data_IF_468511918520
#
_entry.id   IF_468511918520
#
_cell.length_a   1.000
_cell.length_b   1.000
_cell.length_c   1.000
_cell.angle_alpha   90.00
_cell.angle_beta   90.00
_cell.angle_gamma   90.00
#
_symmetry.space_group_name_H-M   'P 1'
#
loop_
_entity.id
_entity.type
_entity.pdbx_description
1 polymer ?
#
# COMPACT_ATOMS: atom_id res chain seq x y z
N UNK A 1 6.48 -16.46 18.47
CA UNK A 1 6.97 -17.55 18.03
C UNK A 1 7.58 -17.58 19.51
N UNK A 2 7.16 -18.78 20.25
CA UNK A 2 8.13 -18.87 22.04
C UNK A 2 8.73 -20.01 21.38
N UNK A 3 10.34 -19.38 22.06
CA UNK A 3 10.98 -20.50 22.27
C UNK A 3 11.46 -21.22 23.21
N UNK A 4 11.32 -22.58 23.33
CA UNK A 4 11.53 -23.27 24.82
C UNK A 4 13.08 -23.72 24.58
N UNK A 5 14.18 -23.55 25.37
CA UNK A 5 15.36 -24.35 24.99
C UNK A 5 15.28 -25.45 26.64
N UNK A 6 15.45 -26.75 25.63
CA UNK A 6 15.67 -27.36 27.33
C UNK A 6 16.91 -28.46 26.93
N UNK A 7 17.72 -28.55 28.08
CA UNK A 7 18.70 -28.76 28.33
C UNK A 7 18.76 -30.54 29.41
N UNK A 8 19.63 -30.72 28.58
CA UNK A 8 20.48 -32.01 29.67
C UNK A 8 20.49 -33.17 29.13
N UNK A 9 21.45 -34.33 29.23
CA UNK A 9 22.51 -35.20 30.09
C UNK A 9 22.98 -35.61 28.90
N UNK A 10 24.70 -35.60 29.62
CA UNK A 10 25.59 -37.04 28.81
C UNK A 10 25.57 -38.22 28.79
N UNK A 11 26.04 -39.08 27.91
CA UNK A 11 26.50 -40.48 27.91
C UNK A 11 26.36 -41.45 27.60
N UNK A 12 26.99 -42.56 26.54
CA UNK A 12 27.89 -43.52 26.75
C UNK A 12 28.65 -43.66 25.67
N UNK A 13 29.54 -44.33 25.45
CA UNK A 13 30.24 -45.21 24.18
C UNK A 13 29.55 -46.42 23.96
N UNK A 14 29.03 -46.66 22.87
CA UNK A 14 29.57 -48.31 22.22
C UNK A 14 29.57 -47.91 20.63
N UNK A 15 30.74 -48.90 20.30
CA UNK A 15 31.41 -48.99 18.73
C UNK A 15 30.48 -50.07 18.27
N UNK A 16 29.85 -49.73 17.09
CA UNK A 16 29.60 -51.05 16.54
C UNK A 16 29.56 -50.50 14.72
N UNK A 17 30.68 -51.13 13.89
CA UNK A 17 30.36 -50.72 12.25
C UNK A 17 29.41 -51.41 11.57
N UNK A 18 28.57 -50.85 10.92
CA UNK A 18 27.40 -50.95 10.29
C UNK A 18 27.41 -50.12 9.28
N UNK A 19 27.63 -50.84 7.65
CA UNK A 19 27.36 -50.35 6.66
C UNK A 19 26.64 -49.14 6.65
N UNK A 20 26.64 -48.07 6.20
CA UNK A 20 25.80 -46.60 5.63
C UNK A 20 25.76 -46.77 4.13
N UNK A 21 23.99 -47.00 3.90
CA UNK A 21 23.39 -46.91 2.94
C UNK A 21 22.72 -45.32 3.03
N UNK A 22 23.72 -44.39 2.11
CA UNK A 22 23.23 -43.11 2.15
C UNK A 22 22.06 -42.65 1.62
N UNK A 23 21.11 -42.96 2.39
CA UNK A 23 19.81 -42.15 2.06
C UNK A 23 19.95 -40.80 1.83
N UNK A 24 19.93 -40.10 0.57
CA UNK A 24 19.40 -38.72 0.37
C UNK A 24 18.11 -38.42 0.60
N UNK A 25 18.19 -38.00 2.23
CA UNK A 25 16.86 -36.90 2.61
C UNK A 25 16.86 -35.77 1.85
N UNK A 26 16.63 -35.45 1.00
CA UNK A 26 16.39 -33.86 0.47
C UNK A 26 15.82 -32.85 1.51
N UNK A 27 16.81 -31.70 2.00
CA UNK A 27 16.69 -31.19 2.98
C UNK A 27 15.83 -29.79 2.62
N UNK A 28 14.71 -30.05 2.64
CA UNK A 28 13.63 -28.41 2.69
C UNK A 28 14.43 -27.80 3.29
N UNK A 29 14.33 -27.07 2.39
CA UNK A 29 15.19 -25.76 2.24
C UNK A 29 13.96 -24.47 2.33
N UNK A 30 13.87 -24.29 4.07
CA UNK A 30 12.56 -23.17 3.97
C UNK A 30 13.54 -22.09 3.82
N UNK A 31 12.36 -21.09 2.98
CA UNK A 31 12.68 -20.25 2.16
C UNK A 31 12.67 -19.04 3.36
N UNK A 32 13.76 -18.47 4.10
CA UNK A 32 13.65 -17.51 5.04
C UNK A 32 13.71 -16.54 4.38
N UNK A 33 12.64 -15.69 4.69
CA UNK A 33 11.99 -14.51 4.34
C UNK A 33 12.81 -13.49 5.09
N UNK A 34 14.12 -12.44 4.27
CA UNK A 34 15.09 -11.86 4.81
C UNK A 34 14.47 -10.30 4.72
N UNK A 35 13.64 -10.12 5.55
CA UNK A 35 13.22 -8.59 5.60
C UNK A 35 14.68 -7.63 6.03
N UNK A 36 15.38 -7.12 4.85
CA UNK A 36 16.08 -6.34 4.59
C UNK A 36 15.40 -4.77 5.66
N UNK A 37 15.12 -4.54 6.78
CA UNK A 37 14.63 -3.15 7.54
C UNK A 37 15.89 -2.27 7.02
N UNK A 38 16.19 -1.36 6.18
CA UNK A 38 16.69 -0.49 6.20
C UNK A 38 16.70 0.59 7.67
N UNK A 39 17.95 0.38 8.24
CA UNK A 39 17.78 1.23 9.44
C UNK A 39 17.26 2.78 9.18
N UNK A 40 16.44 2.96 9.95
CA UNK A 40 15.91 4.28 10.11
C UNK A 40 16.99 5.06 10.21
N UNK A 41 16.90 6.23 9.58
CA UNK A 41 17.96 7.69 10.33
C UNK A 41 18.57 7.87 11.41
N UNK A 42 19.29 7.81 12.14
CA UNK A 42 19.69 7.29 13.50
C UNK A 42 18.79 8.27 14.29
N UNK A 43 18.16 9.21 14.19
CA UNK A 43 17.19 10.33 15.01
C UNK A 43 16.11 10.68 13.86
N UNK A 44 14.85 10.45 13.55
CA UNK A 44 13.95 10.94 13.11
C UNK A 44 13.85 12.29 13.68
N UNK A 45 13.85 13.62 12.94
CA UNK A 45 13.22 14.90 13.62
C UNK A 45 12.38 15.26 14.57
N UNK A 46 12.39 15.69 15.26
CA UNK A 46 10.45 15.75 16.29
C UNK A 46 9.50 16.33 15.14
N UNK A 47 8.67 16.43 15.87
CA UNK A 47 7.62 17.22 15.39
C UNK A 47 6.41 17.68 16.29
N UNK A 48 6.11 19.11 16.86
CA UNK A 48 5.39 18.71 17.41
C UNK A 48 3.46 19.33 17.15
N UNK A 49 2.61 18.55 17.31
CA UNK A 49 1.16 18.66 17.07
C UNK A 49 0.82 19.39 17.94
N UNK A 50 0.28 20.78 18.16
CA UNK A 50 -0.46 21.13 19.09
C UNK A 50 -2.04 21.16 18.73
N UNK A 51 -2.74 20.28 20.07
CA UNK A 51 -4.20 20.19 19.53
C UNK A 51 -4.90 21.60 19.29
N UNK A 52 -5.68 21.36 18.31
CA UNK A 52 -6.14 22.51 17.27
C UNK A 52 -6.99 23.07 18.35
N UNK A 53 -7.06 24.26 18.31
CA UNK A 53 -8.54 25.10 19.22
C UNK A 53 -9.99 24.77 18.50
N UNK A 54 -10.91 24.03 19.50
CA UNK A 54 -11.94 23.43 19.42
C UNK A 54 -12.21 22.17 18.48
N UNK A 55 -11.08 21.27 18.52
CA UNK A 55 -10.65 20.28 17.79
C UNK A 55 -10.74 18.89 19.02
N UNK A 56 -10.92 17.80 18.50
CA UNK A 56 -10.56 16.38 19.30
C UNK A 56 -10.38 15.60 18.70
N UNK A 57 -10.84 15.91 16.73
CA UNK A 57 -10.58 14.99 16.30
C UNK A 57 -9.41 15.07 14.69
N UNK A 58 -9.36 16.10 14.80
CA UNK A 58 -7.76 16.06 13.92
C UNK A 58 -6.24 15.95 14.41
N UNK A 59 -6.02 15.99 15.54
CA UNK A 59 -4.57 16.20 16.42
C UNK A 59 -4.75 14.80 16.20
N UNK A 60 -5.21 14.03 16.85
CA UNK A 60 -4.67 12.52 16.87
C UNK A 60 -4.49 11.96 15.18
N UNK A 61 -5.08 12.35 14.17
CA UNK A 61 -4.97 12.10 12.83
C UNK A 61 -3.52 12.40 12.07
N UNK A 62 -3.29 13.60 12.48
CA UNK A 62 -1.93 14.06 11.96
C UNK A 62 -0.85 13.39 12.79
N UNK A 63 -0.54 13.32 14.18
CA UNK A 63 0.00 13.02 15.13
C UNK A 63 0.38 10.95 14.39
N UNK A 64 -0.25 10.35 14.14
CA UNK A 64 -0.18 9.25 14.10
C UNK A 64 -0.01 8.97 12.80
N UNK A 65 -0.48 9.90 11.82
CA UNK A 65 -0.04 9.67 10.30
C UNK A 65 1.54 9.99 9.97
N UNK A 66 1.93 10.77 10.72
CA UNK A 66 3.48 11.60 10.40
C UNK A 66 4.34 10.47 11.37
N UNK A 67 3.59 10.03 12.43
CA UNK A 67 4.61 9.15 13.01
C UNK A 67 4.60 7.27 12.40
N UNK A 68 3.88 7.33 12.10
CA UNK A 68 3.81 6.01 11.34
C UNK A 68 4.79 5.98 9.86
N UNK A 69 4.94 7.12 9.53
CA UNK A 69 6.13 7.75 7.94
C UNK A 69 6.99 6.85 8.68
N UNK A 70 6.92 6.77 10.05
CA UNK A 70 8.65 6.64 10.30
C UNK A 70 9.57 7.71 9.79
N UNK A 71 9.49 8.54 9.05
CA UNK A 71 10.24 10.04 9.11
C UNK A 71 10.27 11.57 10.03
N UNK A 72 9.12 11.20 11.01
CA UNK A 72 8.99 11.83 12.04
C UNK A 72 8.95 11.45 13.83
N UNK A 73 8.84 11.63 14.36
CA UNK A 73 8.82 11.38 15.98
C UNK A 73 8.09 12.65 16.35
N UNK A 74 7.04 12.16 16.83
CA UNK A 74 5.96 13.15 17.86
C UNK A 74 6.31 13.90 19.25
N UNK A 75 6.51 15.15 19.11
CA UNK A 75 7.16 15.16 20.26
C UNK A 75 6.17 15.82 21.40
N UNK A 76 5.79 14.99 22.55
CA UNK A 76 4.51 14.31 23.16
C UNK A 76 5.24 14.75 24.62
N UNK A 77 6.01 15.07 25.38
CA UNK A 77 6.70 15.55 26.51
C UNK A 77 7.41 16.53 26.72
N UNK A 78 7.18 17.46 27.90
CA UNK A 78 7.46 18.64 28.22
C UNK A 78 7.76 19.97 27.14
N UNK A 79 6.38 20.17 26.15
CA UNK A 79 6.11 20.66 25.71
C UNK A 79 5.88 22.30 26.05
N UNK A 80 6.16 23.69 25.23
CA UNK A 80 6.17 24.39 25.85
C UNK A 80 4.77 25.14 25.82
N UNK A 81 4.24 25.30 27.22
CA UNK A 81 2.70 26.05 26.95
C UNK A 81 1.77 26.20 26.10
N UNK A 82 2.54 27.49 25.40
CA UNK A 82 1.62 28.10 24.57
C UNK A 82 2.42 28.06 23.11
N UNK A 83 1.40 27.50 22.22
CA UNK A 83 1.75 27.73 20.56
C UNK A 83 -0.02 27.88 20.17
N UNK A 84 -0.30 28.43 19.47
CA UNK A 84 -1.82 28.65 19.03
C UNK A 84 -1.47 29.59 17.36
N UNK A 85 -1.92 30.02 16.46
CA UNK A 85 -2.12 30.66 15.30
C UNK A 85 -1.47 31.83 15.78
N UNK A 86 -0.24 32.16 14.96
CA UNK A 86 0.47 33.48 14.82
C UNK A 86 1.21 33.47 15.80
N UNK A 87 1.12 32.39 16.65
CA UNK A 87 2.17 32.98 18.09
C UNK A 87 3.09 31.67 18.07
N UNK A 88 3.82 31.20 17.53
CA UNK A 88 5.05 30.50 18.44
C UNK A 88 6.03 31.32 18.96
N UNK A 89 6.66 30.80 19.86
CA UNK A 89 7.75 31.54 20.74
C UNK A 89 9.03 30.95 20.31
N UNK A 90 9.73 31.07 18.72
CA UNK A 90 10.81 29.98 18.52
C UNK A 90 12.23 29.52 19.87
N UNK A 91 11.97 30.64 20.62
CA UNK A 91 13.21 30.15 21.73
C UNK A 91 12.98 29.48 22.15
N UNK A 92 11.19 28.77 22.68
CA UNK A 92 10.82 28.00 23.84
C UNK A 92 10.87 26.30 23.22
N UNK A 93 10.37 26.51 21.76
CA UNK A 93 10.98 25.02 21.06
C UNK A 93 12.20 24.98 20.45
N UNK A 94 13.16 25.80 20.84
CA UNK A 94 14.28 25.50 20.42
C UNK A 94 14.77 25.19 21.50
N UNK A 95 14.86 25.57 22.34
CA UNK A 95 15.01 25.04 24.19
C UNK A 95 14.63 23.82 24.76
N UNK A 96 13.30 23.76 23.79
CA UNK A 96 13.06 21.85 24.14
C UNK A 96 13.10 20.85 22.68
N UNK A 97 14.38 21.74 21.90
CA UNK A 97 14.73 20.61 20.80
C UNK A 97 13.86 20.08 20.12
N UNK A 98 12.70 21.04 19.38
CA UNK A 98 11.68 20.10 18.77
C UNK A 98 12.06 21.18 17.36
N UNK A 99 12.41 20.86 16.51
CA UNK A 99 12.69 21.83 14.89
C UNK A 99 11.21 22.36 14.61
N UNK A 100 10.10 21.32 14.32
CA UNK A 100 8.65 21.57 13.79
C UNK A 100 7.71 21.68 14.66
N UNK A 101 6.80 22.48 14.32
CA UNK A 101 5.42 22.85 14.94
C UNK A 101 4.51 23.22 14.12
N UNK A 102 3.64 22.37 14.71
CA UNK A 102 1.86 22.49 14.00
C UNK A 102 1.13 23.11 14.73
N UNK A 103 0.33 23.43 14.39
CA UNK A 103 -0.76 24.31 15.29
C UNK A 103 -2.01 24.33 14.07
N UNK A 104 -3.59 24.56 14.78
CA UNK A 104 -4.52 24.60 14.17
C UNK A 104 -5.65 25.28 14.89
N UNK A 105 -6.82 25.62 14.15
CA UNK A 105 -8.16 26.28 14.56
C UNK A 105 -8.57 25.42 13.65
N UNK A 106 -9.69 24.82 14.60
CA UNK A 106 -11.37 24.81 13.57
C UNK A 106 -12.53 25.71 13.74
N UNK A 107 -13.02 26.64 12.68
CA UNK A 107 -14.18 26.94 12.98
C UNK A 107 -15.12 26.68 12.54
N UNK A 108 -16.71 26.75 13.20
CA UNK A 108 -17.63 26.41 12.40
C UNK A 108 -18.20 27.50 11.37
N UNK A 109 -18.26 27.40 9.92
CA UNK A 109 -18.45 28.55 9.43
C UNK A 109 -20.36 28.11 9.22
N UNK A 110 -20.68 26.86 9.60
CA UNK A 110 -22.21 27.02 9.60
C UNK A 110 -22.57 25.81 10.19
N UNK A 111 -23.93 24.72 10.11
CA UNK A 111 -23.58 23.45 10.71
C UNK A 111 -23.03 22.41 9.99
N UNK A 112 -22.93 22.02 8.89
CA UNK A 112 -22.75 21.52 7.98
C UNK A 112 -20.81 21.53 7.04
N UNK A 113 -19.89 22.81 7.89
CA UNK A 113 -19.38 23.08 6.98
C UNK A 113 -18.42 23.62 8.33
N UNK A 114 -16.99 22.92 8.10
CA UNK A 114 -15.59 23.58 8.78
C UNK A 114 -14.84 23.90 8.31
N UNK A 115 -14.08 25.42 8.32
CA UNK A 115 -13.03 26.18 8.21
C UNK A 115 -11.69 25.89 9.39
N UNK A 116 -11.32 24.66 8.60
CA UNK A 116 -9.78 24.56 9.20
C UNK A 116 -8.30 25.21 9.26
N UNK A 117 -8.20 26.32 9.91
CA UNK A 117 -6.58 26.88 9.93
C UNK A 117 -5.49 26.50 10.30
N UNK A 118 -4.33 25.86 9.70
CA UNK A 118 -3.05 25.43 10.24
C UNK A 118 -2.08 25.80 10.08
N UNK A 119 -0.67 25.69 10.26
CA UNK A 119 0.56 26.29 10.09
C UNK A 119 1.39 25.49 10.53
N UNK A 120 1.98 24.96 9.69
CA UNK A 120 3.60 24.58 10.11
C UNK A 120 4.66 25.39 10.46
N UNK A 121 5.40 25.54 11.11
CA UNK A 121 6.45 26.00 11.31
C UNK A 121 7.75 25.63 11.73
N UNK A 122 8.78 26.51 11.14
CA UNK A 122 10.49 25.76 11.41
C UNK A 122 11.01 26.66 12.09
N UNK A 123 11.10 25.91 13.54
CA UNK A 123 11.50 26.69 14.66
C UNK A 123 13.22 26.79 14.30
N UNK A 124 14.13 26.38 13.49
CA UNK A 124 15.42 26.88 13.02
C UNK A 124 15.67 27.94 12.42
N UNK A 125 14.87 28.21 11.44
CA UNK A 125 14.27 29.24 10.16
C UNK A 125 13.41 30.18 10.86
N UNK A 126 12.76 30.17 11.93
CA UNK A 126 11.93 31.11 12.14
C UNK A 126 10.89 31.68 11.30
N UNK A 127 10.44 30.96 10.47
CA UNK A 127 9.28 30.43 9.69
C UNK A 127 8.67 29.84 9.30
N UNK A 128 7.09 30.45 8.71
CA UNK A 128 6.22 29.34 8.50
C UNK A 128 6.34 29.12 7.26
N UNK A 129 6.55 27.59 7.12
CA UNK A 129 6.43 26.81 5.86
C UNK A 129 5.24 26.47 5.31
N UNK A 130 4.16 26.50 6.30
CA UNK A 130 2.78 25.93 5.78
C UNK A 130 1.75 27.57 6.72
N UNK A 131 1.03 27.96 5.40
CA UNK A 131 -0.09 28.89 5.95
C UNK A 131 -1.58 28.66 5.56
N UNK A 132 -2.26 28.12 6.12
CA UNK A 132 -3.24 27.23 5.13
C UNK A 132 -4.47 27.19 5.94
N UNK A 133 -5.35 27.41 4.77
CA UNK A 133 -7.31 27.43 5.56
C UNK A 133 -7.71 25.80 4.17
N UNK A 134 -8.16 25.40 5.13
CA UNK A 134 -9.04 24.25 4.33
C UNK A 134 -10.51 24.93 4.53
N UNK A 135 -11.61 24.16 3.89
CA UNK A 135 -13.06 24.41 4.27
C UNK A 135 -13.04 23.15 3.81
N UNK A 136 -14.19 22.30 4.57
CA UNK A 136 -14.50 20.81 4.70
C UNK A 136 -16.23 20.68 5.08
N UNK A 137 -16.79 19.73 3.94
CA UNK A 137 -18.19 19.32 5.15
C UNK A 137 -17.80 18.78 6.49
N UNK A 138 -18.66 18.45 7.13
CA UNK A 138 -18.16 18.43 8.63
C UNK A 138 -18.14 16.48 8.76
N UNK A 139 -18.85 16.17 7.53
CA UNK A 139 -18.62 14.58 7.29
C UNK A 139 -16.96 14.16 6.85
N UNK A 140 -16.40 15.22 6.49
CA UNK A 140 -15.08 14.93 6.02
C UNK A 140 -13.65 15.22 7.00
N UNK A 141 -14.23 15.48 8.19
CA UNK A 141 -13.31 16.41 8.96
C UNK A 141 -12.17 15.29 9.13
N UNK A 142 -12.36 13.72 9.34
CA UNK A 142 -11.16 13.00 9.31
C UNK A 142 -10.28 12.92 8.27
N UNK A 143 -10.88 12.89 7.48
CA UNK A 143 -9.97 13.24 5.49
C UNK A 143 -9.39 14.49 5.15
N UNK A 144 -9.54 15.51 6.07
CA UNK A 144 -9.01 16.61 6.37
C UNK A 144 -7.87 16.27 6.96
N UNK A 145 -8.00 15.80 8.12
CA UNK A 145 -6.94 15.15 9.25
C UNK A 145 -5.57 14.77 8.05
N UNK A 146 -5.79 13.93 7.44
CA UNK A 146 -4.82 12.82 6.86
C UNK A 146 -4.65 14.30 5.64
N UNK A 147 -5.42 15.03 4.86
CA UNK A 147 -4.63 16.04 3.62
C UNK A 147 -3.76 16.91 4.28
N UNK A 148 -3.80 17.57 5.65
CA UNK A 148 -3.63 18.25 6.62
C UNK A 148 -1.81 17.74 6.51
N UNK A 149 -2.07 16.21 6.67
CA UNK A 149 -0.32 15.23 7.33
C UNK A 149 0.50 15.23 5.54
N UNK A 150 -0.39 15.01 4.74
CA UNK A 150 -0.04 15.21 3.26
C UNK A 150 0.73 16.11 3.02
N UNK A 151 -0.16 17.71 2.97
CA UNK A 151 0.84 18.82 3.06
C UNK A 151 1.20 19.11 3.98
N UNK A 152 1.78 18.83 5.26
CA UNK A 152 3.06 18.46 6.20
C UNK A 152 4.15 17.95 5.76
N UNK A 153 4.04 16.49 5.30
CA UNK A 153 5.00 15.59 4.44
C UNK A 153 5.45 16.46 3.59
N UNK A 154 4.66 16.28 2.36
CA UNK A 154 5.47 17.21 1.35
C UNK A 154 6.38 18.51 1.50
N UNK A 155 5.72 19.55 2.63
CA UNK A 155 6.52 20.67 2.81
C UNK A 155 7.90 20.45 3.49
N UNK A 156 8.39 18.84 4.63
CA UNK A 156 9.07 18.83 5.27
C UNK A 156 10.19 18.22 4.16
N UNK A 157 9.64 16.68 3.41
CA UNK A 157 10.62 16.39 2.82
C UNK A 157 10.17 16.06 0.82
N UNK A 158 9.88 16.90 0.44
CA UNK A 158 9.87 17.35 -0.41
C UNK A 158 8.95 16.68 -1.63
N UNK A 159 8.44 14.95 -0.94
CA UNK A 159 7.61 13.96 -1.44
C UNK A 159 6.27 13.70 -1.10
N UNK A 160 5.36 13.71 -2.09
CA UNK A 160 4.04 14.01 -1.73
C UNK A 160 3.44 13.18 -0.36
N UNK A 161 2.60 13.31 -0.06
CA UNK A 161 1.99 12.34 1.05
C UNK A 161 0.99 11.82 0.78
N UNK A 162 0.86 10.46 1.32
CA UNK A 162 -0.53 9.63 0.91
C UNK A 162 -1.37 9.08 1.92
N UNK A 163 -1.08 9.73 3.02
CA UNK A 163 -2.14 9.58 3.97
C UNK A 163 -3.44 9.80 4.02
N UNK A 164 -4.12 10.77 2.70
CA UNK A 164 -5.20 10.73 2.37
C UNK A 164 -5.72 10.15 1.54
N UNK A 165 -4.96 9.09 0.82
CA UNK A 165 -5.48 7.98 0.09
C UNK A 165 -6.16 6.48 1.06
N UNK A 166 -6.66 5.58 0.04
CA UNK A 166 -7.86 4.36 0.63
C UNK A 166 -7.09 3.51 -0.04
N UNK A 167 -6.94 2.38 1.35
CA UNK A 167 -6.81 1.07 0.56
C UNK A 167 -7.68 -0.06 0.62
N UNK A 168 -7.55 -0.35 -0.93
CA UNK A 168 -8.77 -2.00 -0.56
C UNK A 168 -8.25 -3.45 -0.21
N UNK A 169 -8.87 -3.56 0.31
CA UNK A 169 -8.47 -4.96 0.79
C UNK A 169 -9.26 -6.19 0.83
N UNK A 170 -9.15 -7.38 1.04
CA UNK A 170 -10.32 -8.96 0.89
C UNK A 170 -10.14 -8.98 2.32
N UNK A 171 -10.86 -9.52 3.30
CA UNK A 171 -11.11 -10.64 4.60
C UNK A 171 -11.42 -11.95 4.45
N UNK A 172 -10.75 -12.44 4.86
CA UNK A 172 -11.36 -13.98 5.05
C UNK A 172 -11.71 -14.16 5.97
N UNK A 173 -13.26 -14.50 6.29
CA UNK A 173 -13.75 -14.76 7.54
C UNK A 173 -14.34 -16.25 7.39
N UNK A 174 -13.99 -17.50 7.88
CA UNK A 174 -13.81 -18.80 8.03
C UNK A 174 -15.10 -19.07 8.34
N UNK A 175 -15.36 -18.08 9.71
CA UNK A 175 -16.32 -18.63 10.53
C UNK A 175 -17.73 -18.21 9.95
N UNK A 176 -18.10 -16.97 9.11
CA UNK A 176 -19.33 -17.24 7.67
C UNK A 176 -19.33 -17.24 6.80
N UNK A 177 -19.76 -18.43 6.39
CA UNK A 177 -19.80 -19.23 5.24
C UNK A 177 -20.33 -18.44 3.75
N UNK A 178 -21.61 -17.20 4.50
CA UNK A 178 -22.66 -17.26 3.72
C UNK A 178 -20.90 -15.88 2.88
N UNK A 179 -20.74 -15.03 3.57
CA UNK A 179 -19.57 -14.10 3.80
C UNK A 179 -18.55 -14.42 3.89
N UNK A 180 -17.65 -15.60 3.36
CA UNK A 180 -16.13 -16.04 3.52
C UNK A 180 -16.13 -14.78 3.26
N UNK A 181 -15.58 -14.27 1.85
CA UNK A 181 -14.99 -13.45 1.71
C UNK A 181 -15.48 -12.07 1.42
N UNK A 182 -14.92 -10.69 1.85
CA UNK A 182 -15.61 -9.35 1.58
C UNK A 182 -14.14 -8.34 1.07
N UNK A 183 -14.55 -8.07 0.02
CA UNK A 183 -13.83 -6.56 -0.22
C UNK A 183 -14.06 -5.12 1.18
N UNK A 184 -13.09 -5.14 1.16
CA UNK A 184 -13.50 -3.59 1.90
C UNK A 184 -12.75 -2.51 1.09
N UNK A 185 -12.98 -1.36 1.54
CA UNK A 185 -11.90 0.21 1.12
C UNK A 185 -12.33 0.40 2.24
N UNK A 186 -11.06 0.81 2.97
CA UNK A 186 -10.83 2.23 4.45
C UNK A 186 -9.56 3.34 3.84
N UNK A 187 -9.00 4.02 4.85
CA UNK A 187 -8.87 4.91 4.92
C UNK A 187 -7.44 4.40 5.35
N UNK A 188 -6.25 4.78 4.68
CA UNK A 188 -5.08 4.78 4.97
C UNK A 188 -4.45 3.66 6.53
N UNK A 189 -5.19 4.49 6.90
CA UNK A 189 -5.00 3.45 8.46
C UNK A 189 -5.57 2.73 9.05
N UNK A 190 -6.33 2.64 7.73
CA UNK A 190 -7.61 0.87 8.32
C UNK A 190 -8.45 1.20 8.76
N UNK A 191 -8.99 2.29 8.99
CA UNK A 191 -10.74 3.35 9.64
C UNK A 191 -11.63 3.49 8.93
N UNK A 192 -12.31 3.61 8.96
CA UNK A 192 -14.22 3.76 8.47
C UNK A 192 -13.94 2.61 7.32
N UNK A 193 -13.57 1.31 7.50
CA UNK A 193 -14.39 0.77 6.36
C UNK A 193 -15.18 0.27 5.87
N UNK A 194 -15.13 0.10 4.52
CA UNK A 194 -16.62 0.01 3.91
C UNK A 194 -16.25 -1.66 3.12
N UNK A 195 -17.83 -2.11 3.21
CA UNK A 195 -17.90 -3.20 2.55
C UNK A 195 -18.09 -3.05 0.95
N UNK A 196 -17.47 -3.62 -0.14
CA UNK A 196 -17.83 -3.10 -0.92
C UNK A 196 -18.53 -4.11 -1.80
N UNK A 197 -17.91 -5.63 -1.23
CA UNK A 197 -18.76 -7.16 -1.99
C UNK A 197 -18.48 -7.79 -1.09
N UNK A 198 -19.38 -8.93 -0.62
CA UNK A 198 -19.39 -10.05 0.41
C UNK A 198 -19.78 -11.03 -0.81
N UNK A 199 -18.84 -12.05 -0.36
CA UNK A 199 -18.97 -13.50 -1.26
C UNK A 199 -18.71 -14.60 -0.94
N UNK A 200 -18.88 -16.20 -1.01
CA UNK A 200 -19.18 -17.35 -0.88
C UNK A 200 -17.76 -17.15 -1.11
N UNK A 201 -17.18 -17.28 -2.88
CA UNK A 201 -16.30 -17.48 -3.08
C UNK A 201 -15.18 -16.49 -3.15
N UNK A 202 -13.63 -17.09 -3.42
CA UNK A 202 -12.80 -15.91 -3.07
C UNK A 202 -12.74 -14.99 -3.84
N UNK A 203 -12.36 -13.80 -3.69
CA UNK A 203 -11.98 -12.62 -3.81
C UNK A 203 -10.37 -12.42 -4.15
N UNK A 204 -9.81 -11.76 -5.19
CA UNK A 204 -8.60 -11.71 -5.14
C UNK A 204 -8.04 -10.31 -5.75
N UNK A 205 -6.87 -10.03 -5.86
CA UNK A 205 -6.54 -8.98 -6.35
C UNK A 205 -7.15 -7.54 -6.81
N UNK A 206 -7.87 -7.16 -5.98
CA UNK A 206 -8.47 -5.77 -5.73
C UNK A 206 -7.14 -4.84 -6.60
N UNK A 207 -8.02 -3.93 -7.46
CA UNK A 207 -6.76 -2.85 -7.73
C UNK A 207 -7.73 -1.64 -8.32
N UNK A 208 -7.38 -0.45 -7.86
CA UNK A 208 -8.10 0.90 -8.17
C UNK A 208 -8.21 1.22 -9.77
N UNK A 209 -9.20 2.04 -10.27
CA UNK A 209 -8.98 2.66 -11.55
C UNK A 209 -8.22 3.91 -11.29
N UNK A 210 -7.33 4.64 -11.98
CA UNK A 210 -6.31 5.55 -11.47
C UNK A 210 -7.43 7.00 -11.02
N UNK A 211 -8.53 7.16 -11.58
CA UNK A 211 -9.44 8.24 -11.25
C UNK A 211 -10.44 7.95 -9.56
N UNK A 212 -10.00 6.58 -9.25
CA UNK A 212 -10.36 5.80 -7.80
C UNK A 212 -11.52 6.01 -7.76
N UNK A 213 -12.63 6.06 -8.61
CA UNK A 213 -13.99 6.12 -8.71
C UNK A 213 -14.71 4.34 -8.74
N UNK A 214 -13.70 3.67 -9.50
CA UNK A 214 -14.31 2.11 -9.63
C UNK A 214 -12.93 0.99 -9.03
N UNK A 215 -13.39 0.37 -8.32
CA UNK A 215 -12.13 -1.35 -8.64
C UNK A 215 -12.52 -2.49 -9.07
N UNK A 216 -11.79 -2.83 -9.82
CA UNK A 216 -11.37 -4.38 -10.57
C UNK A 216 -11.14 -5.46 -9.95
N UNK A 217 -11.49 -6.48 -9.93
CA UNK A 217 -11.02 -7.67 -8.47
C UNK A 217 -11.29 -8.75 -9.26
N UNK A 218 -10.62 -10.14 -9.22
CA UNK A 218 -11.00 -11.37 -8.99
C UNK A 218 -12.10 -12.00 -8.71
N UNK A 219 -12.92 -12.33 -9.27
CA UNK A 219 -14.13 -13.34 -8.50
C UNK A 219 -14.12 -14.64 -9.18
N UNK A 220 -14.76 -15.34 -7.99
CA UNK A 220 -15.28 -17.30 -8.52
C UNK A 220 -15.84 -17.52 -8.24
N UNK A 221 -17.30 -16.66 -8.07
CA UNK A 221 -18.69 -16.37 -7.83
C UNK A 221 -19.21 -17.62 -9.26
N UNK A 222 -18.73 -17.12 -10.43
CA UNK A 222 -19.14 -18.33 -11.09
C UNK A 222 -18.51 -19.71 -11.45
N UNK A 223 -17.78 -19.79 -10.35
CA UNK A 223 -17.00 -21.13 -10.47
C UNK A 223 -15.53 -21.09 -11.24
N UNK A 224 -15.26 -20.28 -11.81
CA UNK A 224 -14.70 -20.19 -12.38
C UNK A 224 -13.99 -18.35 -12.61
N UNK A 225 -12.41 -18.08 -12.46
CA UNK A 225 -12.06 -16.85 -12.33
C UNK A 225 -12.54 -15.76 -13.25
N UNK A 226 -12.83 -14.89 -12.83
CA UNK A 226 -13.34 -13.69 -13.81
C UNK A 226 -12.73 -12.65 -13.34
N UNK A 227 -12.81 -11.68 -13.98
CA UNK A 227 -11.93 -10.03 -13.47
C UNK A 227 -13.41 -9.33 -13.66
N UNK A 228 -14.10 -8.66 -12.91
CA UNK A 228 -14.97 -7.64 -12.54
C UNK A 228 -14.20 -6.30 -12.23
N UNK A 229 -15.07 -5.29 -12.76
CA UNK A 229 -15.11 -3.75 -12.04
C UNK A 229 -16.20 -3.45 -11.83
N UNK A 230 -16.29 -3.07 -10.56
CA UNK A 230 -17.27 -2.05 -9.61
C UNK A 230 -17.31 -0.73 -9.38
N UNK A 231 -18.22 0.18 -10.27
CA UNK A 231 -18.56 1.79 -9.58
C UNK A 231 -18.62 1.46 -7.90
N UNK A 232 -18.02 2.11 -7.38
CA UNK A 232 -18.06 2.59 -6.32
C UNK A 232 -19.10 3.57 -5.14
N UNK A 233 -19.61 4.45 -6.09
CA UNK A 233 -20.96 5.41 -6.03
C UNK A 233 -22.61 4.89 -5.93
N UNK A 234 -22.45 3.44 -7.70
CA UNK A 234 -23.87 2.97 -7.54
C UNK A 234 -23.06 1.78 -6.80
N UNK A 235 -22.35 0.88 -6.86
CA UNK A 235 -22.70 -0.53 -6.73
C UNK A 235 -22.57 -1.08 -8.19
N UNK A 236 -23.09 -0.50 -9.50
CA UNK A 236 -22.67 -1.69 -10.15
C UNK A 236 -21.67 -2.35 -10.42
N UNK A 237 -21.70 -3.30 -10.99
CA UNK A 237 -20.37 -4.47 -11.59
C UNK A 237 -20.67 -5.00 -13.24
N UNK A 238 -19.77 -4.81 -13.44
CA UNK A 238 -19.75 -5.88 -14.99
C UNK A 238 -18.28 -6.39 -15.18
N UNK A 239 -19.12 -7.36 -16.30
CA UNK A 239 -17.30 -8.54 -16.40
C UNK A 239 -16.54 -7.73 -17.12
N UNK A 240 -15.04 -7.77 -16.86
CA UNK A 240 -14.48 -7.17 -17.62
C UNK A 240 -13.49 -8.25 -19.03
N UNK A 241 -12.96 -9.80 -18.17
CA UNK A 241 -12.69 -10.76 -18.37
C UNK A 241 -12.85 -12.05 -17.73
N UNK A 242 -13.21 -12.95 -19.01
CA UNK A 242 -13.52 -13.80 -18.50
C UNK A 242 -13.52 -15.10 -19.55
N UNK A 243 -12.42 -15.39 -19.76
CA UNK A 243 -11.59 -15.66 -20.84
C UNK A 243 -11.63 -17.71 -20.26
N UNK A 244 -11.62 -18.91 -21.42
CA UNK A 244 -11.22 -19.79 -20.43
C UNK A 244 -9.74 -19.74 -19.94
N UNK A 245 -10.00 -20.81 -19.04
CA UNK A 245 -8.35 -20.78 -17.96
C UNK A 245 -8.53 -19.55 -16.80
N UNK A 246 -7.29 -19.35 -16.55
CA UNK A 246 -6.85 -17.64 -15.25
C UNK A 246 -6.89 -17.00 -16.05
N UNK A 247 -7.83 -16.39 -15.11
CA UNK A 247 -8.05 -14.53 -15.39
C UNK A 247 -7.75 -13.86 -14.31
N UNK A 248 -7.06 -13.14 -14.15
CA UNK A 248 -6.10 -12.48 -12.86
C UNK A 248 -5.50 -11.06 -13.04
N UNK A 249 -4.79 -10.82 -11.85
CA UNK A 249 -3.70 -9.84 -11.52
C UNK A 249 -4.13 -8.56 -12.08
N UNK A 250 -5.53 -7.91 -12.85
CA UNK A 250 -5.57 -6.81 -13.33
C UNK A 250 -4.49 -5.17 -12.90
N UNK A 251 -4.12 -4.70 -14.08
CA UNK A 251 -3.69 -3.18 -13.53
C UNK A 251 -4.06 -2.39 -14.53
N UNK A 252 -4.77 -1.14 -14.16
CA UNK A 252 -4.77 -0.08 -15.01
C UNK A 252 -3.38 0.50 -15.66
N UNK A 253 -3.77 1.31 -16.87
CA UNK A 253 -2.76 2.32 -16.99
C UNK A 253 -3.20 3.22 -16.50
N UNK A 254 -1.93 4.43 -16.40
CA UNK A 254 -2.18 5.56 -15.75
C UNK A 254 -2.90 6.89 -16.06
N UNK A 255 -3.49 6.85 -17.35
CA UNK A 255 -4.37 7.35 -18.44
C UNK A 255 -6.00 6.43 -18.51
N UNK A 256 -5.77 5.47 -17.80
CA UNK A 256 -7.70 4.58 -17.68
C UNK A 256 -8.07 3.63 -18.62
N UNK A 257 -7.39 4.06 -19.89
CA UNK A 257 -7.81 3.63 -20.72
C UNK A 257 -7.54 2.19 -21.41
N UNK A 258 -6.79 1.22 -20.67
CA UNK A 258 -6.39 0.44 -20.76
C UNK A 258 -6.09 -0.78 -19.34
N UNK A 259 -6.10 -1.97 -19.78
CA UNK A 259 -5.96 -2.76 -18.61
C UNK A 259 -4.99 -3.77 -19.09
N UNK A 260 -3.74 -4.44 -17.99
CA UNK A 260 -3.20 -5.03 -18.03
C UNK A 260 -3.59 -6.39 -17.08
N UNK A 261 -3.83 -7.85 -17.86
CA UNK A 261 -4.20 -8.90 -16.85
C UNK A 261 -3.41 -9.95 -17.02
N UNK A 262 -3.49 -11.22 -16.17
CA UNK A 262 -3.24 -12.52 -16.69
C UNK A 262 -4.41 -13.21 -17.06
N UNK A 263 -3.84 -14.15 -18.59
CA UNK A 263 -4.87 -14.75 -18.74
C UNK A 263 -4.37 -16.30 -19.46
N UNK A 264 -5.06 -17.64 -19.27
CA UNK A 264 -4.28 -18.86 -19.93
C UNK A 264 -5.05 -19.12 -21.27
N UNK A 265 -5.65 -18.46 -21.77
CA UNK A 265 -6.61 -18.85 -23.23
C UNK A 265 -5.74 -19.20 -24.14
N UNK A 266 -4.82 -19.52 -24.17
CA UNK A 266 -3.83 -20.14 -25.02
C UNK A 266 -2.77 -21.10 -24.88
N UNK A 267 -3.10 -21.85 -23.58
CA UNK A 267 -1.62 -22.59 -22.68
C UNK A 267 -1.77 -22.08 -21.43
N UNK A 268 -0.11 -21.64 -21.36
CA UNK A 268 0.40 -21.33 -20.37
C UNK A 268 -0.32 -20.04 -19.86
N UNK A 269 -0.14 -19.32 -18.73
CA UNK A 269 -0.39 -18.18 -18.81
C UNK A 269 0.63 -16.60 -18.84
N UNK A 270 -0.21 -15.80 -19.39
CA UNK A 270 0.24 -14.90 -20.35
C UNK A 270 -0.07 -13.47 -20.00
N UNK A 271 0.75 -12.03 -20.32
CA UNK A 271 -0.30 -10.90 -19.91
C UNK A 271 -0.47 -10.41 -21.20
N UNK A 272 -1.93 -10.28 -20.79
CA UNK A 272 -2.56 -9.36 -22.13
C UNK A 272 -3.13 -7.82 -21.23
N UNK A 273 -3.08 -7.15 -22.51
CA UNK A 273 -3.30 -6.00 -22.19
C UNK A 273 -4.82 -5.54 -23.22
N UNK A 274 -5.62 -5.07 -22.12
CA UNK A 274 -7.12 -4.92 -22.98
C UNK A 274 -7.17 -3.47 -23.26
N UNK A 275 -7.63 -2.78 -24.16
CA UNK A 275 -8.46 -1.24 -24.55
C UNK A 275 -10.20 -1.29 -23.58
N UNK A 276 -9.88 -0.65 -22.81
CA UNK A 276 -11.42 -0.36 -22.11
C UNK A 276 -12.45 -0.21 -22.41
N UNK A 277 -12.22 1.13 -23.61
CA UNK A 277 -13.31 1.36 -24.49
C UNK A 277 -14.15 0.51 -25.62
N UNK A 278 -12.96 -0.40 -26.49
CA UNK A 278 -12.86 -0.84 -27.63
C UNK A 278 -13.22 -2.83 -27.26
N UNK A 279 -12.72 -2.85 -25.89
CA UNK A 279 -12.56 -4.42 -25.49
C UNK A 279 -11.45 -5.40 -26.71
N UNK A 280 -10.88 -4.42 -27.53
CA UNK A 280 -9.34 -4.89 -28.16
C UNK A 280 -9.07 -5.19 -27.67
N UNK A 281 -7.91 -6.86 -27.71
CA UNK A 281 -7.42 -7.76 -26.76
C UNK A 281 -5.98 -7.65 -27.54
N UNK A 282 -4.98 -7.73 -26.28
CA UNK A 282 -3.50 -7.98 -27.14
C UNK A 282 -3.08 -9.02 -26.31
N UNK A 283 -2.32 -9.91 -26.90
CA UNK A 283 -1.19 -10.65 -26.11
C UNK A 283 0.39 -10.30 -26.04
N UNK A 284 0.72 -9.50 -24.57
CA UNK A 284 1.98 -8.58 -24.76
C UNK A 284 2.88 -9.65 -24.26
N UNK A 285 2.87 -11.00 -24.21
CA UNK A 285 3.60 -11.77 -23.67
C UNK A 285 3.59 -12.93 -24.74
N UNK A 286 4.30 -13.79 -24.66
CA UNK A 286 4.61 -15.20 -25.89
C UNK A 286 5.64 -15.87 -25.53
N UNK A 287 5.74 -16.61 -24.23
CA UNK A 287 6.98 -17.32 -23.63
C UNK A 287 6.62 -18.79 -23.32
N UNK A 288 7.42 -19.90 -22.91
CA UNK A 288 6.66 -21.11 -22.34
C UNK A 288 6.55 -21.23 -21.03
N UNK A 289 7.23 -19.79 -20.62
CA UNK A 289 7.15 -19.46 -18.41
C UNK A 289 6.01 -18.99 -18.40
N UNK A 290 5.75 -19.00 -17.22
CA UNK A 290 4.18 -18.44 -16.49
C UNK A 290 4.86 -17.27 -16.52
N UNK A 291 3.74 -15.82 -17.42
CA UNK A 291 4.14 -14.77 -16.98
C UNK A 291 2.81 -13.94 -16.53
N UNK A 292 2.96 -13.27 -15.26
CA UNK A 292 2.03 -13.15 -14.25
C UNK A 292 2.35 -11.74 -13.61
N UNK A 293 0.75 -11.10 -12.91
CA UNK A 293 1.28 -10.27 -12.06
C UNK A 293 1.80 -8.91 -13.00
N UNK A 294 1.14 -8.15 -13.96
CA UNK A 294 1.68 -7.18 -14.39
C UNK A 294 1.40 -6.27 -13.55
N UNK A 295 2.12 -5.13 -13.79
CA UNK A 295 1.66 -3.47 -13.44
C UNK A 295 2.42 -2.42 -14.32
N UNK A 296 1.43 -1.73 -14.43
CA UNK A 296 2.02 -0.48 -15.30
C UNK A 296 2.89 0.31 -14.12
N UNK A 297 4.07 0.78 -15.58
CA UNK A 297 5.27 1.62 -14.80
C UNK A 297 4.49 3.53 -14.95
N UNK A 298 4.12 4.23 -13.38
CA UNK A 298 4.33 5.20 -13.70
C UNK A 298 3.47 6.38 -14.57
N UNK A 299 4.98 6.31 -15.72
CA UNK A 299 4.98 6.67 -17.19
C UNK A 299 3.98 6.22 -17.96
N UNK A 300 3.49 5.16 -17.76
CA UNK A 300 2.67 4.34 -18.99
C UNK A 300 3.97 4.13 -19.89
N UNK A 301 5.05 3.67 -20.18
CA UNK A 301 6.11 3.80 -21.35
C UNK A 301 5.93 2.19 -21.03
N UNK A 302 6.18 1.52 -20.07
CA UNK A 302 6.51 -0.22 -19.78
C UNK A 302 5.48 -0.67 -18.57
N UNK A 303 5.69 -1.59 -18.08
CA UNK A 303 5.24 -2.68 -17.34
C UNK A 303 6.21 -3.38 -16.70
N UNK A 304 6.39 -3.40 -15.27
CA UNK A 304 6.93 -4.95 -14.97
C UNK A 304 5.53 -6.15 -14.78
N UNK A 305 6.74 -7.37 -14.73
CA UNK A 305 5.82 -8.34 -14.33
C UNK A 305 6.49 -10.11 -13.74
N UNK A 306 5.97 -10.59 -13.37
CA UNK A 306 6.71 -11.70 -12.81
C UNK A 306 6.71 -12.79 -13.92
N UNK A 307 7.58 -13.40 -13.63
CA UNK A 307 8.51 -14.67 -14.45
C UNK A 307 9.52 -15.69 -14.14
N UNK A 308 9.18 -16.62 -14.62
CA UNK A 308 9.91 -17.97 -14.27
C UNK A 308 11.04 -17.94 -15.45
N UNK A 309 10.89 -17.38 -16.71
CA UNK A 309 11.60 -17.62 -17.76
C UNK A 309 13.50 -17.95 -17.48
N UNK A 310 13.78 -17.69 -16.63
CA UNK A 310 14.98 -17.47 -16.28
C UNK A 310 15.03 -18.81 -14.98
N UNK A 311 14.03 -19.72 -14.70
CA UNK A 311 14.24 -21.12 -13.80
C UNK A 311 13.44 -20.80 -12.87
N UNK A 312 13.34 -19.57 -12.46
CA UNK A 312 12.76 -19.26 -11.30
C UNK A 312 11.74 -17.90 -10.81
N UNK A 313 10.75 -17.73 -10.68
CA UNK A 313 9.99 -16.33 -10.24
C UNK A 313 11.36 -15.13 -10.48
N UNK A 314 11.52 -14.11 -10.87
CA UNK A 314 11.99 -13.12 -11.01
C UNK A 314 10.87 -11.69 -11.65
N UNK A 315 11.28 -10.30 -11.19
CA UNK A 315 11.19 -8.96 -12.21
C UNK A 315 11.60 -8.61 -12.90
N UNK A 316 10.45 -8.77 -14.10
CA UNK A 316 11.13 -8.82 -15.89
C UNK A 316 10.32 -7.32 -16.09
N UNK A 317 10.58 -6.30 -16.56
CA UNK A 317 10.20 -5.16 -17.66
C UNK A 317 9.98 -5.24 -18.83
N UNK A 318 8.84 -5.27 -19.08
CA UNK A 318 8.78 -4.60 -20.55
C UNK A 318 8.40 -3.44 -21.06
N UNK A 319 8.98 -3.09 -22.37
CA UNK A 319 9.02 -1.93 -23.03
C UNK A 319 8.18 -1.56 -24.36
N UNK A 320 7.08 -0.40 -24.25
CA UNK A 320 6.15 -0.71 -25.00
C UNK A 320 6.72 -0.50 -26.54
N UNK A 321 7.69 0.80 -26.56
CA UNK A 321 8.36 1.17 -26.77
C UNK A 321 8.91 0.06 -28.35
N UNK A 322 9.39 -0.61 -27.92
CA UNK A 322 10.60 -2.07 -28.80
C UNK A 322 10.38 -3.17 -28.33
N UNK A 323 8.92 -3.46 -27.64
CA UNK A 323 8.48 -4.30 -27.42
C UNK A 323 9.85 -5.15 -26.37
N UNK A 324 11.03 -4.88 -25.91
CA UNK A 324 12.20 -5.65 -25.36
C UNK A 324 11.66 -6.32 -24.10
N UNK A 325 12.08 -7.20 -23.25
CA UNK A 325 11.90 -8.05 -22.09
C UNK A 325 13.31 -7.76 -21.60
N UNK A 326 13.11 -7.07 -20.37
CA UNK A 326 14.58 -7.31 -19.00
C UNK A 326 14.17 -7.54 -17.86
N UNK A 327 15.19 -8.39 -17.73
CA UNK A 327 14.96 -8.97 -16.05
C UNK A 327 15.50 -7.78 -15.00
N UNK A 328 15.09 -7.60 -14.20
CA UNK A 328 15.69 -6.51 -12.77
C UNK A 328 15.97 -7.09 -11.64
N UNK A 329 15.54 -8.19 -11.02
CA UNK A 329 15.83 -8.84 -9.88
C UNK A 329 17.22 -9.91 -10.27
N UNK A 330 18.05 -9.96 -9.72
CA UNK A 330 18.81 -11.06 -9.61
C UNK A 330 19.42 -11.88 -8.46
N UNK A 331 18.83 -11.37 -7.38
CA UNK A 331 19.57 -11.26 -6.29
C UNK A 331 18.34 -12.25 -5.55
N UNK A 332 18.13 -13.14 -4.53
CA UNK A 332 17.07 -14.17 -4.13
C UNK A 332 16.39 -15.06 -4.61
N UNK A 333 16.39 -16.50 -4.42
CA UNK A 333 15.60 -17.59 -5.23
C UNK A 333 14.31 -17.11 -6.22
N UNK A 334 13.61 -16.25 -5.29
CA UNK A 334 12.28 -15.71 -5.69
C UNK A 334 12.08 -14.65 -5.71
N UNK A 335 11.55 -13.73 -6.38
CA UNK A 335 10.81 -12.25 -6.96
C UNK A 335 9.20 -12.04 -7.24
N UNK A 336 8.71 -12.07 -6.67
CA UNK A 336 7.06 -11.91 -7.69
C UNK A 336 6.21 -10.15 -6.90
N UNK A 337 5.57 -9.89 -7.76
CA UNK A 337 4.12 -8.92 -7.24
C UNK A 337 5.43 -7.92 -7.23
N UNK A 338 6.07 -7.31 -7.87
CA UNK A 338 7.24 -5.90 -8.29
C UNK A 338 6.10 -4.54 -7.98
N UNK A 339 6.35 -3.77 -7.57
CA UNK A 339 5.89 -2.35 -7.75
C UNK A 339 6.79 -1.48 -7.92
N UNK A 340 6.31 -0.62 -8.62
CA UNK A 340 7.12 0.85 -9.09
C UNK A 340 6.82 1.91 -8.25
N UNK A 341 7.51 2.51 -7.39
CA UNK A 341 7.79 3.77 -6.80
C UNK A 341 7.42 4.79 -7.94
N UNK A 342 6.55 6.17 -7.95
CA UNK A 342 6.56 7.18 -8.96
C UNK A 342 8.16 7.78 -8.85
#
# INVERSE_FOLDING_TARGET
IIVIMDKTRKHLISLAVLTAISAIVPTATFAQLHLEIAKAPEQAPKIAIIPFTNDSAIYPIIENDLNRSGRFTSASQNLPATASINQIQAGDWQNAGVPYVVVGQIKNIDANTFEIHYQLYDVQKQQYLLNEVLTVPSSRVRQAGHMISDAIYQALTGIAGDFSGRIAYVLRNPQTPAQRYTLQIADTDGEQPKTVLSSRDPILSPTWTPDAKKIAYVSFETKRPAIYIQDLATGQREVLASFKGLNGAPSFSPDGQSMLFTASMHGNPEIYQMNLNTRQLQRMTNDSAIDTEARYAPDGKSFIFTSDRGGSPQIYRYSFDDSSVKRLTFKGAFNARGTLSA
#
